data_IF_662580865230
#
_entry.id   IF_662580865230
#
_cell.length_a   1.000
_cell.length_b   1.000
_cell.length_c   1.000
_cell.angle_alpha   90.00
_cell.angle_beta   90.00
_cell.angle_gamma   90.00
#
_symmetry.space_group_name_H-M   'P 1'
#
loop_
_entity.id
_entity.type
_entity.pdbx_description
1 polymer ?
#
# COMPACT_ATOMS: atom_id res chain seq x y z
N UNK A 1 -30.97 16.13 47.62
CA UNK A 1 -30.73 17.02 46.79
C UNK A 1 -29.14 17.49 46.73
N UNK A 2 -28.53 16.29 45.93
CA UNK A 2 -27.00 15.90 45.34
C UNK A 2 -26.89 16.03 44.35
N UNK A 3 -26.40 17.00 43.42
CA UNK A 3 -25.84 16.94 42.01
C UNK A 3 -24.15 16.03 42.35
N UNK A 4 -24.39 14.79 41.57
CA UNK A 4 -22.75 14.37 41.50
C UNK A 4 -22.64 14.29 40.01
N UNK A 5 -21.53 15.49 39.72
CA UNK A 5 -20.39 16.11 38.78
C UNK A 5 -20.11 14.69 38.56
N UNK A 6 -20.09 14.58 36.80
CA UNK A 6 -19.60 13.06 36.18
C UNK A 6 -17.89 14.37 36.13
N UNK A 7 -16.94 14.23 36.89
CA UNK A 7 -15.74 14.79 35.90
C UNK A 7 -15.83 13.80 34.73
N UNK A 8 -15.25 14.24 33.67
CA UNK A 8 -15.07 13.23 32.09
C UNK A 8 -13.43 13.72 32.20
N UNK A 9 -12.96 12.56 32.77
CA UNK A 9 -11.34 12.39 32.95
C UNK A 9 -11.21 12.03 31.20
N UNK A 10 -10.72 13.36 30.71
CA UNK A 10 -9.80 13.47 29.43
C UNK A 10 -9.47 12.43 29.08
N UNK A 11 -9.72 11.33 28.21
CA UNK A 11 -9.28 10.48 27.14
C UNK A 11 -7.58 10.81 26.44
N UNK A 12 -6.39 10.68 27.02
CA UNK A 12 -5.38 11.03 26.38
C UNK A 12 -5.41 10.30 25.06
N UNK A 13 -5.08 11.26 24.36
CA UNK A 13 -5.28 10.91 22.75
C UNK A 13 -3.93 9.69 22.43
N UNK A 14 -4.17 8.64 21.83
CA UNK A 14 -2.72 7.70 21.85
C UNK A 14 -1.91 8.28 21.20
N UNK A 15 -0.65 8.84 22.17
CA UNK A 15 0.56 9.35 21.11
C UNK A 15 0.77 8.44 20.08
N UNK A 16 0.63 9.15 18.79
CA UNK A 16 1.17 8.43 17.52
C UNK A 16 2.49 8.30 17.66
N UNK A 17 2.59 6.93 17.20
CA UNK A 17 4.04 6.06 17.50
C UNK A 17 5.02 6.99 16.17
N UNK A 18 6.31 7.37 17.33
CA UNK A 18 7.37 8.49 16.88
C UNK A 18 7.56 7.59 15.07
N UNK A 19 7.40 8.29 14.24
CA UNK A 19 7.77 7.88 13.14
C UNK A 19 9.80 7.40 13.14
N UNK A 20 10.10 6.26 13.00
CA UNK A 20 11.22 5.59 13.03
C UNK A 20 12.06 6.86 12.22
N UNK A 21 13.42 7.22 12.57
CA UNK A 21 13.83 8.66 12.20
C UNK A 21 14.69 7.48 11.00
N UNK A 22 14.29 7.88 9.77
CA UNK A 22 15.39 6.70 8.42
C UNK A 22 16.63 6.87 8.21
N UNK A 23 17.05 7.90 9.20
CA UNK A 23 18.64 8.22 9.33
C UNK A 23 18.86 8.83 9.97
N UNK A 24 19.96 8.96 10.53
CA UNK A 24 20.51 9.36 11.87
C UNK A 24 21.67 10.28 11.35
N UNK A 25 22.78 9.70 10.00
CA UNK A 25 23.67 10.50 9.86
C UNK A 25 23.48 10.32 8.24
N UNK A 26 24.14 11.27 7.92
CA UNK A 26 24.44 11.22 6.22
C UNK A 26 24.67 10.39 5.26
N UNK A 27 23.77 9.99 4.38
CA UNK A 27 24.47 8.38 3.68
C UNK A 27 25.69 9.18 2.49
N UNK A 28 25.47 10.64 2.37
CA UNK A 28 27.08 11.19 1.47
C UNK A 28 28.09 11.18 2.04
N UNK A 29 28.31 11.64 3.67
CA UNK A 29 29.62 12.07 4.03
C UNK A 29 29.27 11.32 5.60
N UNK A 30 28.65 10.77 6.59
CA UNK A 30 28.38 10.11 7.02
C UNK A 30 28.50 11.35 8.40
N UNK A 31 28.27 12.39 7.80
CA UNK A 31 28.00 13.46 9.29
C UNK A 31 26.37 13.20 10.03
N UNK A 32 26.18 13.66 11.19
CA UNK A 32 24.72 13.71 11.88
C UNK A 32 23.96 14.69 11.40
N UNK A 33 23.10 14.43 11.13
CA UNK A 33 21.81 15.12 10.24
C UNK A 33 21.33 15.81 11.67
N UNK A 34 20.86 17.11 11.10
CA UNK A 34 20.07 17.93 11.66
C UNK A 34 18.95 18.39 11.36
N UNK A 35 18.07 18.79 12.11
CA UNK A 35 16.19 19.21 12.18
C UNK A 35 16.29 20.43 11.50
N UNK A 36 16.03 21.02 10.45
CA UNK A 36 15.99 22.39 9.94
C UNK A 36 14.62 22.85 9.55
N UNK A 37 13.84 23.80 9.57
CA UNK A 37 12.61 24.18 8.74
C UNK A 37 12.91 24.65 7.33
N UNK A 38 12.35 23.78 6.56
CA UNK A 38 12.83 24.09 4.76
C UNK A 38 11.17 23.89 4.46
N UNK A 39 10.49 24.88 3.39
CA UNK A 39 9.59 25.03 2.88
C UNK A 39 7.84 24.87 3.92
N UNK A 40 8.27 25.46 5.14
CA UNK A 40 7.46 24.95 6.04
C UNK A 40 7.00 23.60 6.37
N UNK A 41 7.97 22.87 6.43
CA UNK A 41 8.76 21.30 7.21
C UNK A 41 9.72 21.63 7.83
N UNK A 42 9.94 20.59 8.96
CA UNK A 42 10.98 20.16 9.42
C UNK A 42 11.50 18.80 8.39
N UNK A 43 13.09 19.12 8.02
CA UNK A 43 13.90 18.09 7.22
C UNK A 43 14.96 17.82 7.94
N UNK A 44 15.43 16.41 7.99
CA UNK A 44 16.65 16.16 8.26
C UNK A 44 17.32 16.77 7.04
N UNK A 45 18.46 17.42 7.68
CA UNK A 45 19.78 18.19 6.42
C UNK A 45 20.67 18.22 7.21
N UNK A 46 22.14 17.67 6.54
CA UNK A 46 23.13 17.70 6.48
C UNK A 46 24.42 18.80 6.86
N UNK A 47 24.55 19.42 7.88
CA UNK A 47 25.29 20.63 8.15
C UNK A 47 26.83 20.91 7.84
N UNK A 48 27.44 19.53 7.01
CA UNK A 48 28.21 19.49 5.92
C UNK A 48 28.38 19.74 4.30
N UNK A 49 27.88 18.65 3.98
CA UNK A 49 27.35 18.74 2.55
C UNK A 49 26.00 19.18 1.96
N UNK A 50 25.35 19.86 2.90
CA UNK A 50 23.97 20.11 2.19
C UNK A 50 23.22 19.34 2.19
N UNK A 51 23.17 17.88 2.29
CA UNK A 51 22.17 16.94 1.98
C UNK A 51 20.64 17.15 2.07
N UNK A 52 19.69 16.86 1.68
CA UNK A 52 18.65 16.79 2.67
C UNK A 52 18.02 15.58 2.49
N UNK A 53 17.37 15.45 2.85
CA UNK A 53 16.25 13.84 3.33
C UNK A 53 15.05 14.31 2.70
N UNK A 54 14.47 13.79 1.83
CA UNK A 54 13.67 13.96 0.92
C UNK A 54 12.49 13.22 1.67
N UNK A 55 11.69 12.77 2.43
CA UNK A 55 11.10 11.85 2.72
C UNK A 55 9.55 11.45 2.04
N UNK A 56 10.01 10.62 1.15
CA UNK A 56 8.94 10.35 0.20
C UNK A 56 8.18 9.28 0.37
N UNK A 57 6.97 9.54 -0.04
CA UNK A 57 6.14 7.40 0.14
C UNK A 57 7.09 6.90 -0.83
N UNK A 58 7.00 5.43 -0.65
CA UNK A 58 7.03 4.25 -1.71
C UNK A 58 5.75 4.10 -2.72
N UNK A 59 6.12 3.85 -3.81
CA UNK A 59 5.09 3.59 -4.44
C UNK A 59 4.98 2.33 -4.77
N UNK A 60 3.91 2.04 -5.17
CA UNK A 60 2.70 0.77 -5.05
C UNK A 60 2.32 0.46 -6.29
N UNK A 61 2.23 -0.58 -6.96
CA UNK A 61 1.16 -0.99 -7.98
C UNK A 61 0.64 -2.40 -7.68
N UNK A 62 -0.77 -2.38 -8.68
CA UNK A 62 -1.82 -3.52 -8.01
C UNK A 62 -2.45 -3.94 -9.40
N UNK A 63 -2.82 -4.70 -10.22
CA UNK A 63 -3.56 -5.18 -11.22
C UNK A 63 -4.88 -5.66 -10.52
N UNK A 64 -5.95 -5.28 -11.17
CA UNK A 64 -7.30 -5.32 -11.17
C UNK A 64 -7.80 -6.33 -12.21
N UNK A 65 -7.83 -7.68 -12.20
CA UNK A 65 -7.84 -8.50 -13.20
C UNK A 65 -9.57 -9.52 -12.90
N UNK A 66 -10.51 -8.95 -13.82
CA UNK A 66 -11.65 -8.90 -13.63
C UNK A 66 -12.22 -10.59 -14.76
N UNK A 67 -12.86 -11.20 -14.16
CA UNK A 67 -13.53 -12.18 -15.10
C UNK A 67 -15.05 -12.60 -14.83
N UNK A 68 -16.30 -11.71 -15.62
CA UNK A 68 -17.44 -11.17 -15.08
C UNK A 68 -17.56 -10.33 -13.76
N UNK A 69 -18.22 -11.09 -12.63
CA UNK A 69 -18.54 -10.05 -11.61
C UNK A 69 -17.39 -10.57 -10.37
N UNK A 70 -16.26 -11.31 -10.65
CA UNK A 70 -14.80 -12.20 -10.30
C UNK A 70 -13.91 -11.68 -10.52
N UNK A 71 -13.03 -11.20 -9.22
CA UNK A 71 -11.79 -10.37 -9.53
C UNK A 71 -10.65 -11.43 -8.92
N UNK A 72 -9.31 -11.22 -9.05
CA UNK A 72 -7.98 -12.46 -9.27
C UNK A 72 -7.81 -11.36 -7.52
N UNK A 73 -7.47 -12.42 -6.43
CA UNK A 73 -7.59 -11.74 -5.52
C UNK A 73 -6.33 -12.95 -4.92
N UNK A 74 -5.08 -12.46 -4.38
CA UNK A 74 -3.75 -13.31 -3.67
C UNK A 74 -4.13 -13.28 -1.71
N UNK A 75 -3.57 -13.98 -1.26
CA UNK A 75 -4.04 -14.33 -0.07
C UNK A 75 -2.44 -14.28 0.48
N UNK A 76 -1.94 -13.59 1.49
CA UNK A 76 -0.68 -13.20 1.85
C UNK A 76 -0.16 -14.15 2.44
N UNK A 77 0.86 -15.12 2.46
CA UNK A 77 1.64 -16.27 2.90
C UNK A 77 2.08 -15.99 4.78
N UNK A 78 3.29 -14.41 4.44
CA UNK A 78 3.96 -14.03 5.29
C UNK A 78 3.43 -12.67 5.68
N UNK A 79 4.57 -12.22 6.99
CA UNK A 79 4.65 -10.80 6.82
C UNK A 79 2.99 -10.35 8.37
N UNK A 80 2.79 -9.02 8.75
CA UNK A 80 1.71 -8.06 8.98
C UNK A 80 0.31 -9.44 8.97
N UNK A 81 0.70 -8.94 7.89
CA UNK A 81 -1.35 -9.43 6.91
C UNK A 81 -1.53 -10.44 6.58
N UNK A 82 -0.45 -11.74 7.08
CA UNK A 82 -0.79 -13.15 6.57
C UNK A 82 -1.95 -13.43 7.00
N UNK A 83 -2.52 -14.56 5.66
CA UNK A 83 -3.77 -15.25 6.00
C UNK A 83 -4.42 -14.15 5.33
N UNK A 84 -3.89 -12.98 5.03
CA UNK A 84 -5.40 -11.62 4.53
C UNK A 84 -5.07 -11.40 3.00
N UNK A 85 -6.12 -10.95 2.60
CA UNK A 85 -6.32 -11.05 0.97
C UNK A 85 -6.08 -9.87 0.44
N UNK A 86 -5.72 -9.72 -0.75
CA UNK A 86 -5.60 -8.38 -1.66
C UNK A 86 -5.64 -8.74 -3.06
N UNK A 87 -5.61 -7.55 -3.47
CA UNK A 87 -5.20 -7.48 -4.53
C UNK A 87 -4.07 -7.22 -4.82
N UNK A 88 -3.44 -8.60 -6.00
CA UNK A 88 -2.09 -9.04 -6.20
C UNK A 88 -1.11 -7.56 -6.83
N UNK A 89 -0.49 -7.19 -5.98
CA UNK A 89 0.83 -5.60 -5.99
C UNK A 89 1.75 -6.00 -5.08
N UNK A 90 2.80 -5.06 -5.66
CA UNK A 90 3.78 -4.68 -5.00
C UNK A 90 4.46 -3.25 -5.51
N UNK A 91 6.03 -3.21 -4.70
CA UNK A 91 6.59 -2.21 -5.05
C UNK A 91 7.55 -1.78 -6.48
N UNK A 92 6.95 -0.38 -6.88
CA UNK A 92 7.76 -0.70 -7.83
C UNK A 92 9.22 -0.01 -7.69
N UNK A 93 10.38 -0.87 -8.52
CA UNK A 93 11.19 -0.51 -8.22
C UNK A 93 12.53 0.81 -8.71
N UNK A 94 13.33 1.38 -8.53
CA UNK A 94 13.86 2.36 -8.55
C UNK A 94 13.95 2.89 -9.87
N UNK A 95 14.57 1.40 -10.96
CA UNK A 95 14.70 2.03 -12.26
C UNK A 95 13.84 1.07 -12.92
N UNK A 96 12.62 0.87 -12.65
CA UNK A 96 11.39 0.04 -13.42
C UNK A 96 10.26 1.37 -13.56
N UNK A 97 9.48 1.11 -14.73
CA UNK A 97 8.41 1.42 -15.24
C UNK A 97 7.20 1.23 -14.35
N UNK A 98 6.33 2.34 -14.14
CA UNK A 98 5.17 1.49 -13.22
C UNK A 98 4.19 0.43 -13.80
N UNK A 99 4.17 0.31 -15.01
CA UNK A 99 3.19 -0.81 -15.61
C UNK A 99 4.20 -2.10 -15.79
N UNK A 100 5.67 -1.61 -16.06
CA UNK A 100 6.26 -3.11 -15.92
C UNK A 100 6.33 -3.45 -14.78
N UNK A 101 6.56 -3.21 -13.36
CA UNK A 101 6.44 -3.37 -12.11
C UNK A 101 4.96 -3.63 -11.98
N UNK A 102 4.09 -3.34 -12.41
CA UNK A 102 2.63 -3.88 -12.30
C UNK A 102 2.29 -5.18 -12.97
N UNK A 103 2.96 -5.87 -14.16
CA UNK A 103 2.85 -6.51 -14.45
C UNK A 103 3.85 -7.92 -14.16
N UNK A 104 5.31 -7.66 -13.50
CA UNK A 104 5.54 -8.37 -13.11
C UNK A 104 5.33 -8.50 -11.51
N UNK A 105 4.82 -7.88 -11.06
CA UNK A 105 4.11 -7.96 -9.48
C UNK A 105 3.16 -9.41 -9.77
N UNK A 106 2.02 -8.88 -10.42
CA UNK A 106 0.83 -9.59 -11.04
C UNK A 106 1.15 -10.93 -11.34
N UNK A 107 2.52 -11.17 -12.21
CA UNK A 107 2.88 -12.68 -12.80
C UNK A 107 3.56 -13.48 -11.80
N UNK A 108 4.45 -12.95 -10.96
CA UNK A 108 5.12 -13.25 -9.93
C UNK A 108 4.39 -13.96 -8.39
N UNK A 109 3.18 -12.94 -8.23
CA UNK A 109 2.17 -13.46 -7.54
C UNK A 109 1.27 -14.49 -7.88
N UNK A 110 0.59 -14.24 -8.99
CA UNK A 110 -0.48 -15.36 -9.50
C UNK A 110 -0.46 -16.32 -10.77
N UNK A 111 0.91 -15.96 -11.44
CA UNK A 111 1.48 -16.81 -12.69
C UNK A 111 0.72 -16.65 -13.66
N UNK A 112 -0.17 -15.55 -13.81
CA UNK A 112 -0.91 -14.79 -15.23
C UNK A 112 0.25 -13.53 -15.71
N UNK A 113 0.50 -13.76 -16.80
CA UNK A 113 0.74 -13.04 -17.75
C UNK A 113 -0.46 -11.71 -18.15
N UNK A 114 -0.19 -10.82 -18.02
CA UNK A 114 -1.18 -9.91 -18.00
C UNK A 114 -0.92 -8.65 -18.97
N UNK A 115 -1.85 -8.29 -19.46
CA UNK A 115 -1.38 -6.39 -20.41
C UNK A 115 -1.92 -5.52 -19.27
N UNK A 116 -0.90 -4.59 -19.04
CA UNK A 116 -1.80 -3.33 -17.99
C UNK A 116 -1.86 -2.40 -18.55
N UNK A 117 -3.18 -1.94 -18.22
CA UNK A 117 -4.19 -0.86 -19.09
C UNK A 117 -4.08 0.17 -18.42
N UNK A 118 -5.44 0.71 -18.21
CA UNK A 118 -5.50 1.93 -17.99
C UNK A 118 -5.60 2.65 -16.49
N UNK A 119 -5.15 3.38 -15.85
CA UNK A 119 -5.39 3.54 -14.21
C UNK A 119 -6.53 3.51 -13.81
N UNK A 120 -7.06 3.15 -13.13
CA UNK A 120 -8.73 2.30 -11.66
C UNK A 120 -8.82 3.37 -10.66
N UNK A 121 -7.34 3.40 -10.32
CA UNK A 121 -7.75 4.61 -8.70
C UNK A 121 -6.03 4.88 -8.64
N UNK A 122 -5.75 5.72 -7.66
CA UNK A 122 -4.51 6.26 -6.56
C UNK A 122 -5.25 6.67 -5.15
N UNK A 123 -4.98 5.47 -4.65
CA UNK A 123 -4.59 6.29 -3.11
C UNK A 123 -3.46 6.18 -2.36
N UNK A 124 -3.54 7.24 -1.29
CA UNK A 124 -2.58 7.42 -0.27
C UNK A 124 -3.01 6.65 0.80
N UNK A 125 -1.46 5.73 1.30
CA UNK A 125 -1.53 4.94 2.21
C UNK A 125 -0.87 5.26 3.24
N UNK A 126 -2.00 5.47 4.35
CA UNK A 126 -1.19 5.40 6.02
C UNK A 126 -1.31 4.73 6.92
N UNK A 127 -2.08 3.41 6.64
CA UNK A 127 -1.93 2.34 7.76
C UNK A 127 -0.87 2.02 8.05
N UNK A 128 0.38 1.79 7.61
CA UNK A 128 1.68 1.55 7.96
C UNK A 128 2.62 3.24 8.64
N UNK A 129 2.22 3.43 9.71
CA UNK A 129 3.10 4.70 9.64
C UNK A 129 4.66 4.65 9.81
N UNK A 130 5.50 3.68 9.84
CA UNK A 130 6.42 3.24 9.01
C UNK A 130 7.37 3.71 7.61
N UNK A 131 6.26 3.61 7.35
CA UNK A 131 6.10 3.05 5.18
C UNK A 131 4.95 3.72 4.69
N UNK A 132 4.92 5.50 4.28
CA UNK A 132 3.59 5.63 3.70
C UNK A 132 3.48 5.18 2.67
N UNK A 133 2.81 5.30 1.55
CA UNK A 133 2.71 4.48 0.21
C UNK A 133 2.22 5.62 -0.77
N UNK A 134 1.90 5.41 -2.17
CA UNK A 134 1.14 5.71 -2.80
C UNK A 134 0.28 4.57 -3.78
N UNK A 135 -0.25 3.76 -3.63
CA UNK A 135 -0.72 3.01 -4.03
C UNK A 135 -1.58 3.12 -6.04
N UNK A 136 -1.25 2.71 -6.81
CA UNK A 136 -1.78 2.81 -8.77
C UNK A 136 -2.22 1.67 -8.63
N UNK A 137 -3.54 1.45 -8.75
CA UNK A 137 -4.83 0.46 -9.23
C UNK A 137 -4.50 0.56 -11.08
N UNK A 138 -4.08 -0.62 -11.78
CA UNK A 138 -4.87 -0.53 -12.81
C UNK A 138 -5.96 -1.48 -13.07
N UNK A 139 -6.15 -1.51 -14.56
CA UNK A 139 -7.35 -2.42 -14.95
C UNK A 139 -6.22 -3.58 -15.99
N UNK A 140 -6.15 -4.87 -15.77
CA UNK A 140 -5.68 -5.33 -16.55
C UNK A 140 -6.60 -6.68 -17.28
N UNK A 141 -5.71 -7.27 -18.51
CA UNK A 141 -6.44 -8.40 -19.18
C UNK A 141 -5.48 -9.61 -19.16
N UNK A 142 -5.67 -10.41 -18.94
CA UNK A 142 -4.81 -11.82 -18.81
C UNK A 142 -4.43 -12.16 -20.59
N UNK A 143 -3.32 -12.21 -20.61
CA UNK A 143 -2.80 -12.84 -21.30
C UNK A 143 -2.26 -13.88 -21.84
N UNK A 144 -1.93 -14.68 -20.91
CA UNK A 144 -1.38 -16.08 -20.80
C UNK A 144 -1.02 -16.26 -19.31
N UNK A 145 -0.97 -17.98 -19.21
CA UNK A 145 -0.02 -18.18 -17.86
C UNK A 145 -0.94 -19.26 -17.43
N UNK A 146 -1.09 -19.37 -16.30
CA UNK A 146 -2.25 -21.08 -15.29
C UNK A 146 -2.11 -20.00 -13.95
N UNK A 147 -3.10 -19.67 -13.05
CA UNK A 147 -3.40 -18.72 -12.11
C UNK A 147 -2.92 -19.70 -10.74
N UNK A 148 -1.66 -19.62 -10.43
CA UNK A 148 -1.05 -20.55 -8.90
C UNK A 148 -0.60 -19.36 -8.27
N UNK A 149 -0.49 -19.78 -7.13
CA UNK A 149 0.20 -18.37 -6.05
C UNK A 149 1.72 -19.13 -6.06
N UNK A 150 2.46 -18.02 -6.20
CA UNK A 150 3.83 -17.84 -5.86
C UNK A 150 4.51 -16.73 -5.10
N UNK A 151 5.74 -17.25 -4.89
CA UNK A 151 6.30 -15.97 -4.32
C UNK A 151 5.95 -15.43 -2.49
N UNK A 152 5.14 -14.30 -2.03
CA UNK A 152 5.00 -14.06 -0.75
C UNK A 152 3.13 -14.59 -0.70
N UNK A 153 2.48 -15.39 -1.37
CA UNK A 153 0.98 -15.26 -1.44
C UNK A 153 0.98 -17.40 -1.37
N UNK A 154 0.12 -17.59 -0.72
CA UNK A 154 0.14 -18.94 -0.80
C UNK A 154 -1.44 -19.64 -1.17
N UNK A 155 -2.32 -18.69 -1.60
CA UNK A 155 -3.29 -19.02 -2.45
C UNK A 155 -3.87 -17.39 -3.53
N UNK A 156 -4.40 -17.93 -4.90
CA UNK A 156 -5.27 -17.35 -5.50
C UNK A 156 -6.03 -17.71 -6.14
N UNK A 157 -7.32 -16.56 -6.08
CA UNK A 157 -8.89 -16.63 -6.51
C UNK A 157 -9.48 -15.80 -7.53
N UNK A 158 -10.66 -16.22 -8.47
CA UNK A 158 -11.47 -14.97 -8.58
C UNK A 158 -11.96 -15.63 -7.57
N UNK A 159 -12.49 -13.99 -6.67
CA UNK A 159 -13.51 -14.06 -5.61
C UNK A 159 -14.43 -13.36 -6.33
N UNK A 160 -15.73 -13.71 -6.59
CA UNK A 160 -17.10 -12.64 -6.31
C UNK A 160 -16.92 -11.43 -5.80
N UNK A 161 -17.12 -10.39 -6.52
CA UNK A 161 -17.43 -9.29 -5.92
C UNK A 161 -18.82 -8.86 -4.67
N UNK A 162 -19.56 -9.73 -4.67
CA UNK A 162 -20.69 -10.17 -3.40
C UNK A 162 -20.84 -10.39 -2.63
N UNK A 163 -19.31 -11.52 -2.94
CA UNK A 163 -18.71 -12.42 -1.61
C UNK A 163 -17.15 -12.49 -1.46
N UNK A 164 -16.87 -11.19 -0.66
CA UNK A 164 -15.36 -10.44 -0.28
C UNK A 164 -14.98 -11.60 0.50
N UNK A 165 -14.10 -11.57 1.18
CA UNK A 165 -13.47 -12.24 2.52
C UNK A 165 -13.39 -11.45 3.16
N UNK A 166 -13.75 -11.85 4.11
CA UNK A 166 -14.02 -10.51 5.53
C UNK A 166 -12.61 -10.56 5.78
N UNK A 167 -11.11 -10.66 5.70
CA UNK A 167 -9.85 -10.04 6.05
C UNK A 167 -9.07 -9.58 4.93
N UNK A 168 -9.88 -8.75 4.37
CA UNK A 168 -8.85 -7.64 3.15
C UNK A 168 -7.68 -6.85 3.97
N UNK A 169 -6.67 -7.46 3.64
CA UNK A 169 -4.90 -6.79 4.41
C UNK A 169 -5.14 -5.37 4.11
N UNK A 170 -5.58 -4.74 2.89
CA UNK A 170 -5.13 -3.23 2.73
C UNK A 170 -6.51 -2.38 3.08
N UNK A 171 -6.66 -1.43 3.92
CA UNK A 171 -7.37 -0.20 3.55
C UNK A 171 -7.97 0.29 2.50
N UNK A 172 -7.18 0.85 1.29
CA UNK A 172 -7.12 1.61 0.25
C UNK A 172 -7.70 0.31 -0.71
N UNK A 173 -7.24 -1.18 -0.62
CA UNK A 173 -8.06 -2.53 -1.53
C UNK A 173 -9.39 -2.65 -1.23
N UNK A 174 -10.14 -1.94 -0.03
CA UNK A 174 -11.56 -2.06 0.41
C UNK A 174 -11.96 -1.08 -0.53
N UNK A 175 -11.34 0.53 -0.28
CA UNK A 175 -12.29 1.55 -1.29
C UNK A 175 -12.18 0.90 -2.64
N UNK A 176 -11.23 0.44 -3.08
CA UNK A 176 -11.29 0.14 -4.82
C UNK A 176 -12.04 -1.21 -4.91
N UNK A 177 -12.40 -2.30 -4.03
CA UNK A 177 -13.18 -3.21 -4.27
C UNK A 177 -14.45 -2.58 -4.08
N UNK A 178 -15.01 -1.74 -3.10
CA UNK A 178 -16.25 -1.01 -3.00
C UNK A 178 -16.43 -0.48 -4.45
N UNK A 179 -15.63 0.37 -4.71
CA UNK A 179 -15.94 1.17 -5.88
C UNK A 179 -16.20 0.40 -7.21
N UNK A 180 -15.76 -0.83 -7.74
CA UNK A 180 -15.86 -2.28 -7.77
C UNK A 180 -17.50 -2.79 -8.16
N UNK A 181 -17.60 -3.18 -6.66
CA UNK A 181 -19.01 -3.87 -6.23
C UNK A 181 -20.21 -2.26 -7.00
N UNK A 182 -19.69 -1.17 -6.45
CA UNK A 182 -20.74 -0.27 -7.27
C UNK A 182 -20.88 -0.24 -8.74
N UNK A 183 -19.69 -0.27 -9.55
CA UNK A 183 -19.94 -0.58 -10.71
C UNK A 183 -20.60 -1.88 -11.66
N UNK A 184 -20.60 -2.74 -10.95
CA UNK A 184 -21.11 -4.19 -11.30
C UNK A 184 -22.61 -4.07 -10.48
N UNK A 185 -23.13 -3.53 -10.11
CA UNK A 185 -24.61 -3.16 -9.09
C UNK A 185 -25.38 -2.32 -9.79
N UNK A 186 -25.04 -1.48 -10.85
CA UNK A 186 -25.64 -0.49 -11.64
C UNK A 186 -26.05 -0.94 -12.85
#
# INVERSE_FOLDING_TARGET
>A
MGHTEWMDKGAAEPRRPAMPRPYQYCPCCGTPLTRQGLHGRERLVCPACQFIFWQNPVVGVAVIVMQDERIVLARRARGVYKGAWCIPCGYVEYDEDVRQAAQREFQEETGFLVEVGEVYAVHSNFHNPASHSVGIWFRGTVRSGTLRPDDDVDQVAYVSLHHLPDHVAFPTDRLVLAQLQREFSA
#
